data_IF_890929057381
#
_entry.id   IF_890929057381
#
_cell.length_a   1.000
_cell.length_b   1.000
_cell.length_c   1.000
_cell.angle_alpha   90.00
_cell.angle_beta   90.00
_cell.angle_gamma   90.00
#
_symmetry.space_group_name_H-M   'P 1'
#
loop_
_entity.id
_entity.type
_entity.pdbx_description
1 polymer ?
#
# COMPACT_ATOMS: atom_id res chain seq x y z
N UNK A 1 -1.75 -39.14 -4.99
CA UNK A 1 -0.61 -37.95 -5.34
C UNK A 1 -1.26 -37.27 -4.71
N UNK A 2 -0.40 -36.32 -3.98
CA UNK A 2 -0.48 -35.23 -3.08
C UNK A 2 0.89 -34.10 -3.10
N UNK A 3 0.48 -32.76 -3.79
CA UNK A 3 1.28 -32.39 -3.93
C UNK A 3 1.41 -31.12 -2.41
N UNK A 4 2.49 -30.79 -2.15
CA UNK A 4 2.40 -29.62 -0.90
C UNK A 4 3.41 -28.15 -1.46
N UNK A 5 2.96 -27.77 -0.96
CA UNK A 5 3.27 -26.13 -1.14
C UNK A 5 3.54 -25.65 -2.31
N UNK A 6 2.45 -25.66 -3.28
CA UNK A 6 1.51 -25.04 -4.74
C UNK A 6 3.00 -24.41 -5.00
N UNK A 7 3.45 -24.50 -6.13
CA UNK A 7 4.02 -23.09 -7.23
C UNK A 7 3.23 -22.96 -8.03
N UNK A 8 3.66 -21.65 -8.58
CA UNK A 8 3.13 -21.23 -10.26
C UNK A 8 3.92 -22.70 -11.26
N UNK A 9 5.01 -23.01 -10.82
CA UNK A 9 5.50 -23.88 -11.96
C UNK A 9 4.54 -25.48 -11.97
N UNK A 10 3.96 -25.57 -10.65
CA UNK A 10 2.86 -26.96 -10.58
C UNK A 10 1.58 -26.60 -11.58
N UNK A 11 1.25 -25.51 -12.28
CA UNK A 11 -0.07 -25.46 -12.83
C UNK A 11 0.74 -26.17 -14.44
N UNK A 12 -0.92 -27.19 -14.62
CA UNK A 12 -0.55 -28.10 -15.51
C UNK A 12 -1.70 -28.94 -15.81
N UNK A 13 -1.69 -29.97 -16.82
CA UNK A 13 -2.42 -31.33 -16.74
C UNK A 13 -1.77 -32.23 -16.02
N UNK A 14 -2.05 -33.16 -15.08
CA UNK A 14 -1.65 -34.01 -14.46
C UNK A 14 -2.51 -35.38 -15.43
N UNK A 15 -2.02 -36.50 -15.23
CA UNK A 15 -2.18 -37.40 -15.77
C UNK A 15 -2.30 -38.74 -14.76
N UNK A 16 -3.06 -39.45 -14.68
CA UNK A 16 -3.09 -40.78 -13.61
C UNK A 16 -3.49 -41.95 -14.42
N UNK A 17 -2.22 -42.81 -14.42
CA UNK A 17 -2.56 -43.98 -14.99
C UNK A 17 -2.73 -45.34 -13.95
N UNK A 18 -3.63 -45.81 -14.04
CA UNK A 18 -3.74 -47.18 -13.40
C UNK A 18 -3.31 -48.42 -13.98
N UNK A 19 -1.99 -49.07 -13.63
CA UNK A 19 -1.79 -49.67 -15.12
C UNK A 19 -2.76 -51.03 -14.86
N UNK A 20 -2.87 -51.70 -13.71
CA UNK A 20 -3.59 -53.21 -13.15
C UNK A 20 -5.30 -53.15 -14.26
N UNK A 21 -5.53 -51.69 -14.92
CA UNK A 21 -6.90 -52.18 -15.08
C UNK A 21 -6.71 -51.30 -17.07
N UNK A 22 -5.63 -50.88 -17.04
CA UNK A 22 -5.79 -50.16 -18.45
C UNK A 22 -6.08 -49.01 -18.67
N UNK A 23 -6.39 -48.20 -17.36
CA UNK A 23 -7.00 -46.76 -17.23
C UNK A 23 -6.60 -45.38 -17.04
N UNK A 24 -6.62 -44.30 -18.02
CA UNK A 24 -6.09 -43.55 -17.73
C UNK A 24 -7.04 -41.97 -17.19
N UNK A 25 -6.85 -41.11 -16.17
CA UNK A 25 -7.53 -40.17 -16.10
C UNK A 25 -6.97 -38.71 -16.03
N UNK A 26 -7.37 -37.76 -16.26
CA UNK A 26 -6.22 -36.22 -16.46
C UNK A 26 -7.07 -35.33 -15.42
N UNK A 27 -6.54 -34.62 -14.76
CA UNK A 27 -6.83 -33.41 -14.31
C UNK A 27 -5.92 -32.30 -14.04
N UNK A 28 -6.36 -30.98 -14.15
CA UNK A 28 -6.17 -29.73 -14.31
C UNK A 28 -5.84 -29.19 -13.44
N UNK A 29 -4.54 -28.42 -13.04
CA UNK A 29 -4.24 -27.74 -11.83
C UNK A 29 -4.45 -26.54 -11.94
N UNK A 30 -4.98 -25.84 -11.85
CA UNK A 30 -5.00 -24.19 -11.71
C UNK A 30 -4.34 -23.50 -10.57
N UNK A 31 -3.59 -22.80 -10.57
CA UNK A 31 -2.69 -22.02 -9.69
C UNK A 31 -3.01 -20.69 -9.69
N UNK A 32 -3.35 -20.15 -8.19
CA UNK A 32 -4.04 -19.05 -7.95
C UNK A 32 -2.65 -18.43 -6.97
N UNK A 33 -2.77 -16.75 -7.06
CA UNK A 33 -2.25 -16.36 -5.78
C UNK A 33 -3.25 -15.04 -6.11
N UNK A 34 -3.27 -14.22 -4.43
CA UNK A 34 -4.05 -13.19 -3.92
C UNK A 34 -4.13 -12.60 -3.02
N UNK A 35 -4.07 -11.13 -3.41
CA UNK A 35 -3.79 -10.17 -1.75
C UNK A 35 -5.20 -9.32 -1.81
N UNK A 36 -4.64 -8.50 -0.52
CA UNK A 36 -6.24 -7.54 -0.41
C UNK A 36 -5.49 -6.04 -1.07
N UNK A 37 -6.33 -5.85 -1.98
CA UNK A 37 -5.86 -4.30 -2.66
C UNK A 37 -6.14 -3.11 -1.30
N UNK A 38 -4.85 -1.99 -1.62
CA UNK A 38 -5.39 -1.07 -0.79
C UNK A 38 -5.45 0.70 -1.85
N UNK A 39 -6.34 1.42 -0.79
CA UNK A 39 -6.71 2.09 -1.74
C UNK A 39 -6.06 3.67 -1.02
N UNK A 40 -5.94 5.07 -1.58
CA UNK A 40 -5.40 5.66 -1.54
C UNK A 40 -5.43 6.88 -1.95
N UNK A 41 -5.40 8.49 -1.39
CA UNK A 41 -5.51 9.85 -2.04
C UNK A 41 -4.94 10.16 -2.76
N UNK A 42 -4.81 10.20 -4.43
CA UNK A 42 -3.44 10.19 -5.42
C UNK A 42 -3.98 12.12 -5.44
N UNK A 43 -5.08 12.35 -5.27
CA UNK A 43 -4.68 14.25 -5.51
C UNK A 43 -6.69 14.54 -5.36
N UNK A 44 -6.57 16.17 -5.55
CA UNK A 44 -8.09 16.64 -5.72
C UNK A 44 -8.26 17.34 -6.44
N UNK A 45 -9.04 17.44 -7.48
CA UNK A 45 -9.52 18.16 -8.81
C UNK A 45 -10.32 19.23 -7.87
N UNK A 46 -9.51 20.94 -7.55
CA UNK A 46 -10.52 21.64 -7.33
C UNK A 46 -11.63 22.71 -8.53
N UNK A 47 -10.93 22.00 -9.48
CA UNK A 47 -11.69 22.81 -10.52
C UNK A 47 -13.55 21.96 -10.99
N UNK A 48 -13.48 21.10 -10.26
CA UNK A 48 -14.72 20.15 -10.65
C UNK A 48 -15.21 19.49 -9.58
N UNK A 49 -14.75 20.31 -8.16
CA UNK A 49 -15.01 19.83 -6.88
C UNK A 49 -14.93 18.24 -6.72
N UNK A 50 -13.66 17.65 -7.08
CA UNK A 50 -13.45 15.93 -7.00
C UNK A 50 -12.50 15.58 -6.72
N UNK A 51 -12.28 14.72 -6.09
CA UNK A 51 -11.26 13.30 -5.68
C UNK A 51 -10.83 12.28 -6.95
N UNK A 52 -9.36 12.21 -6.45
CA UNK A 52 -8.91 11.18 -7.03
C UNK A 52 -8.26 9.87 -6.13
N UNK A 53 -9.00 8.72 -6.29
CA UNK A 53 -8.41 7.94 -5.72
C UNK A 53 -7.40 6.91 -6.81
N UNK A 54 -6.26 6.21 -5.92
CA UNK A 54 -6.09 4.65 -6.80
C UNK A 54 -5.97 3.79 -5.61
N UNK A 55 -6.08 2.60 -6.25
CA UNK A 55 -6.37 1.25 -5.92
C UNK A 55 -4.72 0.43 -6.42
N UNK A 56 -4.28 -0.01 -5.28
CA UNK A 56 -3.02 -0.84 -5.74
C UNK A 56 -3.14 -2.18 -5.31
N UNK A 57 -2.47 -3.16 -5.89
CA UNK A 57 -3.09 -4.24 -5.18
C UNK A 57 -2.22 -5.61 -6.26
N UNK A 58 -1.05 -6.67 -5.28
CA UNK A 58 0.70 -6.55 -5.48
C UNK A 58 0.08 -8.58 -5.23
N UNK A 59 1.12 -9.50 -6.17
CA UNK A 59 0.98 -10.62 -6.06
C UNK A 59 0.00 -11.31 -6.35
N UNK A 60 -0.75 -10.84 -7.30
CA UNK A 60 -1.81 -11.92 -8.13
C UNK A 60 -1.42 -12.83 -8.80
N UNK A 61 -1.82 -14.25 -9.43
CA UNK A 61 -1.52 -14.94 -10.33
C UNK A 61 -2.76 -15.75 -10.70
N UNK A 62 -3.78 -15.96 -11.81
CA UNK A 62 -2.82 -15.18 -13.61
C UNK A 62 -2.83 -13.44 -13.15
N UNK A 63 -3.42 -13.04 -14.02
CA UNK A 63 -3.64 -11.45 -14.21
C UNK A 63 -4.53 -11.46 -13.88
N UNK A 64 -4.97 -10.16 -12.53
CA UNK A 64 -6.39 -9.99 -12.34
C UNK A 64 -7.11 -8.80 -13.00
N UNK A 65 -8.26 -8.51 -12.53
CA UNK A 65 -9.30 -7.16 -13.40
C UNK A 65 -8.94 -6.30 -12.22
N UNK A 66 -9.26 -4.97 -12.31
CA UNK A 66 -9.64 -4.06 -11.11
C UNK A 66 -10.94 -3.02 -11.98
N UNK A 67 -11.73 -3.16 -10.59
CA UNK A 67 -12.85 -2.73 -10.71
C UNK A 67 -13.52 -1.59 -9.53
N UNK A 68 -13.93 -0.64 -10.01
CA UNK A 68 -14.43 0.53 -9.20
C UNK A 68 -15.90 0.77 -8.75
N UNK A 69 -16.17 0.71 -7.65
CA UNK A 69 -17.50 0.45 -7.26
C UNK A 69 -17.96 1.84 -6.18
N UNK A 70 -19.44 2.47 -6.67
CA UNK A 70 -19.43 3.25 -5.57
C UNK A 70 -20.46 2.71 -4.04
N UNK A 71 -20.64 3.41 -3.72
CA UNK A 71 -21.35 2.98 -2.29
C UNK A 71 -22.94 2.11 -2.17
N UNK A 72 -23.56 2.40 -3.58
CA UNK A 72 -24.46 1.75 -3.67
C UNK A 72 -23.98 0.22 -5.01
N UNK A 73 -22.64 0.06 -5.06
CA UNK A 73 -21.93 -1.18 -5.63
C UNK A 73 -22.34 -1.14 -7.41
N UNK A 74 -22.31 0.23 -8.17
CA UNK A 74 -22.79 0.60 -9.34
C UNK A 74 -21.07 0.45 -9.71
N UNK A 75 -20.98 0.13 -10.70
CA UNK A 75 -19.95 0.49 -11.80
C UNK A 75 -19.47 1.85 -11.72
N UNK A 76 -18.39 2.29 -11.58
CA UNK A 76 -17.45 3.78 -12.16
C UNK A 76 -16.70 3.57 -13.19
N UNK A 77 -16.96 4.82 -13.67
CA UNK A 77 -16.28 4.82 -14.71
C UNK A 77 -14.57 4.87 -14.41
N UNK A 78 -13.76 3.85 -14.73
CA UNK A 78 -11.87 4.74 -13.88
C UNK A 78 -11.20 4.50 -15.44
N UNK A 79 -9.87 5.18 -15.02
CA UNK A 79 -9.08 5.07 -16.17
C UNK A 79 -8.27 3.72 -16.03
N UNK A 80 -7.44 3.48 -17.28
CA UNK A 80 -7.10 2.49 -17.88
C UNK A 80 -5.90 1.74 -16.50
N UNK A 81 -6.22 0.39 -16.09
CA UNK A 81 -5.58 -0.32 -15.09
C UNK A 81 -3.89 -0.43 -15.67
N UNK A 82 -3.64 -0.14 -15.10
CA UNK A 82 -1.40 -0.46 -14.62
C UNK A 82 -1.83 -2.22 -14.86
N UNK A 83 -1.01 -2.50 -15.16
CA UNK A 83 -0.71 -3.99 -14.76
C UNK A 83 1.09 -4.11 -15.39
N UNK A 84 1.56 -4.60 -14.51
CA UNK A 84 3.15 -4.89 -14.54
C UNK A 84 3.10 -6.42 -13.90
N UNK A 85 3.97 -7.13 -14.81
CA UNK A 85 4.42 -8.55 -14.02
C UNK A 85 5.81 -8.17 -13.29
N UNK A 86 6.18 -8.86 -12.43
CA UNK A 86 7.30 -8.99 -11.32
C UNK A 86 8.18 -10.19 -11.81
N UNK A 87 9.66 -10.42 -11.70
CA UNK A 87 10.07 -11.31 -11.76
C UNK A 87 9.81 -12.73 -10.75
N UNK A 88 8.51 -12.49 -9.69
CA UNK A 88 8.29 -13.71 -9.30
C UNK A 88 7.32 -14.25 -10.02
N UNK A 89 6.83 -13.71 -11.59
CA UNK A 89 5.85 -14.07 -12.28
C UNK A 89 4.39 -13.83 -11.67
N UNK A 90 4.69 -12.81 -10.97
CA UNK A 90 3.34 -12.18 -9.95
C UNK A 90 2.77 -10.83 -10.52
N UNK A 91 1.73 -10.14 -10.66
CA UNK A 91 1.35 -9.50 -11.14
C UNK A 91 0.79 -8.22 -10.26
N UNK A 92 1.14 -7.27 -10.07
CA UNK A 92 0.62 -5.96 -9.65
C UNK A 92 0.11 -4.91 -11.00
N UNK A 93 -1.58 -4.50 -10.20
CA UNK A 93 -1.81 -3.89 -10.75
C UNK A 93 -2.34 -2.72 -9.79
N UNK A 94 -2.70 -1.13 -10.83
CA UNK A 94 -3.01 -0.03 -10.31
C UNK A 94 -3.70 0.16 -11.25
N UNK A 95 -4.64 0.83 -10.56
CA UNK A 95 -6.07 1.76 -11.03
C UNK A 95 -6.59 3.10 -10.60
N UNK A 96 -6.52 4.02 -11.47
CA UNK A 96 -7.24 5.41 -10.96
C UNK A 96 -8.24 5.91 -10.81
N UNK A 97 -9.25 6.51 -10.75
CA UNK A 97 -10.60 7.25 -10.12
C UNK A 97 -10.89 8.27 -10.04
N UNK A 98 -11.52 9.01 -10.71
CA UNK A 98 -12.19 10.79 -10.27
C UNK A 98 -13.42 10.38 -9.74
N UNK A 99 -13.99 11.23 -8.82
CA UNK A 99 -15.21 10.56 -7.88
C UNK A 99 -15.66 11.98 -7.20
N UNK A 100 -16.93 12.53 -7.69
CA UNK A 100 -17.34 13.79 -7.47
C UNK A 100 -18.11 13.40 -5.98
N UNK A 101 -18.57 14.31 -4.81
CA UNK A 101 -18.93 14.22 -3.74
C UNK A 101 -21.10 13.51 -4.23
N UNK A 102 -21.11 12.52 -3.59
CA UNK A 102 -22.50 11.89 -3.62
C UNK A 102 -22.79 11.57 -2.11
N UNK A 103 -23.67 10.93 -2.15
CA UNK A 103 -24.82 10.71 -0.82
C UNK A 103 -23.90 9.81 0.30
N UNK A 104 -23.25 8.78 -0.38
CA UNK A 104 -22.55 8.11 0.68
C UNK A 104 -20.89 8.11 0.83
N UNK A 105 -20.34 8.97 -0.26
CA UNK A 105 -19.28 9.13 -0.18
C UNK A 105 -18.14 7.82 -0.14
N UNK A 106 -18.97 6.72 -0.78
CA UNK A 106 -18.06 5.41 -0.31
C UNK A 106 -17.79 5.19 -1.81
N UNK A 107 -16.20 4.39 -1.37
CA UNK A 107 -16.12 3.94 -3.33
C UNK A 107 -15.05 2.47 -2.54
N UNK A 108 -15.55 1.73 -3.47
CA UNK A 108 -14.95 0.06 -3.55
C UNK A 108 -13.91 0.21 -4.65
N UNK A 109 -12.59 -0.89 -4.03
CA UNK A 109 -11.84 -1.14 -5.41
C UNK A 109 -12.30 -2.41 -5.11
N UNK A 110 -12.33 -3.02 -6.04
CA UNK A 110 -13.04 -5.06 -6.42
C UNK A 110 -11.34 -5.34 -7.48
N UNK A 111 -10.59 -5.97 -6.63
CA UNK A 111 -10.07 -6.97 -7.24
C UNK A 111 -10.15 -8.59 -7.79
N UNK A 112 -10.84 -8.75 -9.09
CA UNK A 112 -11.28 -10.49 -9.12
C UNK A 112 -10.49 -10.79 -10.18
N UNK A 113 -10.28 -12.19 -10.27
CA UNK A 113 -9.81 -13.51 -11.09
C UNK A 113 -10.78 -14.57 -11.69
N UNK A 114 -11.13 -13.96 -13.30
CA UNK A 114 -12.17 -15.14 -13.47
C UNK A 114 -11.60 -16.53 -13.32
N UNK A 115 -10.67 -16.78 -13.75
CA UNK A 115 -9.73 -18.17 -14.02
C UNK A 115 -10.03 -18.84 -12.73
N UNK A 116 -9.74 -18.08 -11.10
CA UNK A 116 -9.83 -19.01 -10.34
C UNK A 116 -10.76 -18.82 -9.37
N UNK A 117 -11.47 -17.95 -10.15
CA UNK A 117 -13.50 -17.36 -9.19
C UNK A 117 -12.97 -16.94 -7.63
N UNK A 118 -11.68 -15.70 -8.11
CA UNK A 118 -11.34 -15.26 -6.63
C UNK A 118 -11.69 -13.89 -6.92
N UNK A 119 -12.11 -13.16 -5.86
CA UNK A 119 -12.16 -11.58 -5.37
C UNK A 119 -11.79 -11.00 -4.44
N UNK A 120 -10.94 -10.04 -4.27
CA UNK A 120 -10.65 -9.27 -3.15
C UNK A 120 -11.49 -7.64 -3.35
N UNK A 121 -11.52 -7.21 -1.69
CA UNK A 121 -12.27 -6.09 -1.74
C UNK A 121 -11.65 -5.35 -1.02
N UNK A 122 -11.35 -3.78 -1.13
CA UNK A 122 -11.01 -2.78 -0.45
C UNK A 122 -12.36 -1.68 -0.16
N UNK A 123 -12.65 -1.09 0.98
CA UNK A 123 -13.71 -0.11 0.76
C UNK A 123 -13.06 1.65 1.48
N UNK A 124 -12.98 2.51 0.96
CA UNK A 124 -12.98 3.63 1.39
C UNK A 124 -14.15 4.98 1.33
N UNK A 125 -14.15 5.50 2.72
CA UNK A 125 -14.98 6.80 2.80
C UNK A 125 -14.40 8.17 2.77
N UNK A 126 -14.80 9.09 1.91
CA UNK A 126 -14.01 10.05 1.36
C UNK A 126 -14.99 11.22 2.29
N UNK A 127 -14.18 12.01 3.04
CA UNK A 127 -15.10 12.66 3.84
C UNK A 127 -15.61 14.03 2.93
N UNK A 128 -16.58 14.60 3.46
CA UNK A 128 -17.20 15.99 2.60
C UNK A 128 -16.47 16.80 2.36
N UNK A 129 -15.45 17.10 3.44
CA UNK A 129 -14.85 18.14 3.09
C UNK A 129 -13.22 18.25 1.82
N UNK A 130 -13.21 17.29 1.70
CA UNK A 130 -12.61 16.75 0.18
C UNK A 130 -12.81 17.27 -0.87
N UNK A 131 -14.25 17.50 -1.36
CA UNK A 131 -15.37 17.78 -2.17
C UNK A 131 -15.10 19.65 -1.92
N UNK A 132 -15.07 20.11 -1.12
CA UNK A 132 -15.00 21.35 -0.86
C UNK A 132 -14.71 22.38 -2.11
N UNK A 133 -14.97 23.67 -3.15
CA UNK A 133 -14.59 24.39 -3.31
C UNK A 133 -14.37 25.79 -2.69
N UNK A 134 -13.61 25.96 -1.89
CA UNK A 134 -13.94 28.09 -1.28
C UNK A 134 -14.45 28.81 -3.08
N UNK A 135 -15.66 29.07 -2.85
CA UNK A 135 -16.23 29.89 -3.97
C UNK A 135 -16.37 30.93 -2.62
N UNK A 136 -15.31 32.13 -2.85
CA UNK A 136 -15.19 33.25 -2.38
C UNK A 136 -16.38 34.11 -3.08
N UNK A 137 -17.30 34.75 -2.33
CA UNK A 137 -18.49 35.25 -2.97
C UNK A 137 -18.28 36.74 -2.78
N UNK A 138 -17.35 37.50 -4.29
CA UNK A 138 -17.14 38.99 -4.52
C UNK A 138 -17.70 39.83 -5.69
N UNK A 139 -19.17 39.52 -5.97
CA UNK A 139 -19.88 40.72 -5.98
C UNK A 139 -19.79 41.33 -7.76
N UNK A 140 -20.55 41.28 -8.41
CA UNK A 140 -20.84 42.24 -9.24
C UNK A 140 -21.48 44.08 -8.64
N UNK A 141 -20.97 44.02 -7.78
CA UNK A 141 -21.80 45.58 -6.99
C UNK A 141 -20.33 45.93 -6.19
N UNK A 142 -19.61 46.76 -6.66
CA UNK A 142 -18.04 47.48 -6.19
C UNK A 142 -18.24 48.51 -6.84
N UNK A 143 -18.76 49.47 -7.57
CA UNK A 143 -18.58 50.71 -7.86
C UNK A 143 -18.76 51.57 -7.12
N UNK A 144 -17.84 52.16 -6.35
CA UNK A 144 -17.45 53.59 -5.35
C UNK A 144 -17.53 52.87 -4.07
N UNK A 145 -15.84 54.19 -3.48
CA UNK A 145 -15.28 54.28 -2.29
C UNK A 145 -14.35 53.28 -1.86
N UNK A 146 -12.89 53.49 -2.09
CA UNK A 146 -12.30 54.30 -0.71
C UNK A 146 -12.15 54.59 0.31
N UNK A 147 -12.57 54.22 1.52
CA UNK A 147 -12.20 54.66 2.54
C UNK A 147 -12.12 53.45 3.38
N UNK A 148 -11.37 53.06 3.92
CA UNK A 148 -10.72 52.31 5.36
C UNK A 148 -9.26 51.60 4.90
N UNK A 149 -8.43 52.63 5.38
CA UNK A 149 -6.77 52.08 5.68
C UNK A 149 -7.25 52.21 6.80
N UNK A 150 -6.66 51.18 7.41
CA UNK A 150 -6.07 51.07 8.75
C UNK A 150 -6.65 50.60 10.02
N UNK A 151 -7.37 49.15 9.64
CA UNK A 151 -7.27 48.04 10.50
C UNK A 151 -7.05 47.05 9.54
N UNK A 152 -5.92 45.58 9.85
CA UNK A 152 -6.34 44.09 9.44
C UNK A 152 -6.66 43.80 8.33
N UNK A 153 -5.03 44.04 7.35
CA UNK A 153 -5.14 43.34 6.49
C UNK A 153 -4.08 42.06 6.92
N UNK A 154 -5.04 40.97 7.62
CA UNK A 154 -4.65 39.91 8.24
C UNK A 154 -5.76 38.82 8.28
N UNK A 155 -6.34 38.18 7.47
CA UNK A 155 -7.09 37.24 7.42
C UNK A 155 -7.39 36.55 6.27
N UNK A 156 -6.48 35.96 5.32
CA UNK A 156 -6.91 35.13 4.16
C UNK A 156 -5.52 33.92 3.72
N UNK A 157 -4.96 33.33 4.95
CA UNK A 157 -4.38 32.47 4.62
C UNK A 157 -5.03 31.51 5.90
N UNK A 158 -5.52 31.56 7.13
CA UNK A 158 -5.76 30.79 8.15
C UNK A 158 -6.35 29.03 7.46
N UNK A 159 -7.01 29.27 6.76
CA UNK A 159 -7.86 27.73 6.58
C UNK A 159 -6.77 26.84 5.64
N UNK A 160 -6.13 27.51 4.90
CA UNK A 160 -5.13 26.33 3.88
C UNK A 160 -3.63 26.31 4.87
N UNK A 161 -3.22 27.40 5.50
CA UNK A 161 -2.46 27.41 6.66
C UNK A 161 -2.68 26.76 7.72
N UNK A 162 -3.80 26.33 8.10
CA UNK A 162 -4.41 25.36 9.01
C UNK A 162 -4.14 23.78 8.55
N UNK A 163 -5.07 24.05 7.27
CA UNK A 163 -4.63 22.38 6.88
C UNK A 163 -3.42 21.95 6.43
N UNK A 164 -2.78 22.83 6.09
CA UNK A 164 -1.01 22.38 5.54
C UNK A 164 -0.81 22.27 6.75
N UNK A 165 -0.54 23.15 7.89
CA UNK A 165 -0.29 23.05 8.95
C UNK A 165 -0.61 21.37 9.85
N UNK A 166 -1.58 21.24 9.85
CA UNK A 166 -2.19 19.99 10.36
C UNK A 166 -1.96 19.11 9.47
N UNK A 167 -1.72 18.47 8.16
CA UNK A 167 -1.03 17.51 7.63
C UNK A 167 0.42 17.31 7.57
N UNK A 168 1.18 18.55 7.77
CA UNK A 168 2.85 18.78 7.97
C UNK A 168 2.95 18.27 9.77
N UNK A 169 1.86 18.57 10.82
CA UNK A 169 1.92 18.09 12.12
C UNK A 169 1.41 16.54 11.98
N UNK A 170 1.22 15.92 11.04
CA UNK A 170 0.43 14.58 10.69
C UNK A 170 1.50 14.15 10.55
N UNK A 171 1.97 14.51 9.15
CA UNK A 171 3.68 13.58 8.82
C UNK A 171 4.63 13.55 9.57
N UNK A 172 4.91 14.56 10.49
CA UNK A 172 5.31 14.56 11.52
C UNK A 172 5.77 14.03 12.56
N UNK A 173 4.45 13.54 12.88
CA UNK A 173 3.66 12.95 14.39
C UNK A 173 3.55 11.06 13.69
N UNK A 174 3.53 11.23 12.20
CA UNK A 174 3.87 9.52 11.69
C UNK A 174 5.46 9.69 12.04
N UNK A 175 6.56 10.47 11.29
CA UNK A 175 7.56 10.63 11.07
C UNK A 175 8.19 9.51 12.08
N UNK A 176 7.92 10.83 13.40
CA UNK A 176 8.30 10.27 14.56
C UNK A 176 7.96 9.04 15.34
N UNK A 177 6.87 8.75 14.62
CA UNK A 177 6.34 7.22 15.28
C UNK A 177 6.95 6.16 14.82
N UNK A 178 7.21 6.49 13.19
CA UNK A 178 8.42 5.38 12.65
C UNK A 178 9.50 5.64 13.18
N UNK A 179 10.24 6.69 13.38
CA UNK A 179 11.55 6.87 14.39
C UNK A 179 11.39 6.14 15.59
N UNK A 180 10.56 5.91 16.07
CA UNK A 180 10.62 5.29 17.32
C UNK A 180 10.26 3.68 17.40
N UNK A 181 9.54 3.30 16.64
CA UNK A 181 9.47 1.55 16.06
C UNK A 181 10.78 1.49 15.24
N UNK A 182 11.73 2.17 14.70
CA UNK A 182 12.96 1.61 14.35
C UNK A 182 14.10 2.05 15.25
N UNK A 183 14.25 2.85 16.16
CA UNK A 183 14.83 2.78 17.17
C UNK A 183 14.86 1.49 18.05
N UNK A 184 13.57 1.13 18.75
CA UNK A 184 13.46 0.40 19.03
C UNK A 184 13.86 -1.11 18.63
N UNK A 185 13.66 -1.69 17.09
CA UNK A 185 14.23 -2.80 16.57
C UNK A 185 15.85 -2.74 16.38
N UNK A 186 15.91 -1.57 16.25
CA UNK A 186 17.54 -1.55 16.68
C UNK A 186 18.20 -2.07 17.93
N UNK A 187 17.35 -1.58 19.06
CA UNK A 187 18.25 -2.30 20.38
C UNK A 187 17.73 -3.37 20.39
N UNK A 188 16.77 -3.71 19.67
CA UNK A 188 16.23 -5.59 19.96
C UNK A 188 17.62 -6.20 19.15
N UNK A 189 18.00 -5.84 18.27
CA UNK A 189 19.22 -6.71 17.06
C UNK A 189 20.48 -6.50 18.08
N UNK A 190 20.81 -4.74 18.75
CA UNK A 190 21.87 -4.96 19.22
C UNK A 190 21.56 -5.57 20.84
N UNK A 191 20.96 -5.92 21.52
CA UNK A 191 20.38 -7.37 22.18
C UNK A 191 20.57 -8.83 21.98
N UNK A 192 20.10 -9.28 21.17
CA UNK A 192 20.17 -10.13 20.14
C UNK A 192 22.01 -10.62 19.84
N UNK A 193 22.95 -9.35 19.51
CA UNK A 193 24.27 -9.42 18.45
C UNK A 193 25.10 -9.39 20.21
N UNK A 194 24.75 -8.81 21.41
CA UNK A 194 25.36 -8.98 22.69
C UNK A 194 25.28 -10.60 23.02
N UNK A 195 23.73 -11.44 22.96
CA UNK A 195 23.53 -12.55 23.58
C UNK A 195 24.73 -13.33 22.48
N UNK A 196 24.70 -13.46 21.18
CA UNK A 196 25.64 -14.00 20.24
C UNK A 196 26.86 -14.11 20.29
N UNK A 197 27.74 -12.68 20.86
CA UNK A 197 28.40 -12.55 21.45
C UNK A 197 29.00 -13.78 22.58
N UNK A 198 27.93 -13.70 23.67
CA UNK A 198 28.32 -14.62 24.36
C UNK A 198 27.68 -15.75 24.19
N UNK A 199 27.10 -16.27 23.70
CA UNK A 199 27.49 -17.57 22.83
C UNK A 199 28.88 -17.89 22.69
N UNK A 200 29.09 -17.04 21.53
CA UNK A 200 30.45 -17.03 20.83
C UNK A 200 31.37 -17.54 21.63
N UNK A 201 31.66 -16.82 22.95
CA UNK A 201 32.54 -17.23 24.02
C UNK A 201 32.59 -18.32 24.75
N UNK A 202 31.49 -19.52 24.81
CA UNK A 202 31.30 -20.63 25.57
C UNK A 202 30.80 -21.79 24.45
N UNK A 203 31.19 -21.76 22.76
CA UNK A 203 30.94 -23.01 22.76
C UNK A 203 32.75 -23.37 22.40
N UNK A 204 32.70 -24.28 21.85
CA UNK A 204 34.40 -25.08 21.46
C UNK A 204 33.88 -26.27 20.21
N UNK A 205 32.31 -26.64 19.55
CA UNK A 205 32.65 -27.67 18.20
C UNK A 205 32.75 -26.88 17.26
N UNK A 206 33.24 -27.20 16.39
CA UNK A 206 33.79 -26.36 15.10
C UNK A 206 31.97 -25.98 13.92
N UNK A 207 31.32 -27.07 13.86
CA UNK A 207 29.83 -26.83 13.50
C UNK A 207 29.18 -25.62 14.19
N UNK A 208 29.45 -25.43 14.87
CA UNK A 208 29.01 -24.55 15.88
C UNK A 208 29.47 -23.37 15.76
N UNK A 209 30.65 -23.14 15.59
CA UNK A 209 31.36 -22.08 15.72
C UNK A 209 30.75 -21.31 13.94
N UNK A 210 30.78 -22.24 12.80
CA UNK A 210 30.43 -21.54 11.67
C UNK A 210 28.71 -21.05 11.55
N UNK A 211 28.20 -22.12 12.30
CA UNK A 211 26.76 -21.64 12.24
C UNK A 211 26.80 -20.35 13.03
N UNK A 212 27.25 -20.02 14.65
CA UNK A 212 27.28 -18.73 14.75
C UNK A 212 27.74 -17.45 14.18
N UNK A 213 29.27 -17.82 12.94
CA UNK A 213 29.23 -17.15 12.34
C UNK A 213 28.23 -16.32 10.97
N UNK A 214 27.60 -17.67 10.79
CA UNK A 214 26.59 -16.78 9.80
C UNK A 214 25.66 -16.11 10.30
N UNK A 215 25.00 -16.99 11.69
CA UNK A 215 24.28 -16.02 12.44
C UNK A 215 24.22 -14.17 12.33
N UNK A 216 25.88 -14.58 13.30
CA UNK A 216 26.25 -13.39 12.78
C UNK A 216 26.29 -12.15 12.32
N UNK A 217 27.13 -13.00 10.83
CA UNK A 217 26.71 -11.70 9.75
C UNK A 217 25.56 -11.50 9.18
N UNK A 218 24.64 -12.68 9.26
CA UNK A 218 23.12 -11.60 8.90
C UNK A 218 22.33 -10.58 10.07
N UNK A 219 22.71 -10.78 11.19
CA UNK A 219 22.04 -9.71 12.00
C UNK A 219 23.20 -8.48 11.92
N UNK A 220 24.56 -8.34 11.56
CA UNK A 220 25.35 -7.30 10.77
C UNK A 220 24.60 -6.43 9.76
N UNK A 221 23.94 -7.33 8.92
CA UNK A 221 23.30 -6.95 7.79
C UNK A 221 21.61 -6.51 8.09
N UNK A 222 21.24 -7.35 8.89
CA UNK A 222 19.59 -6.57 9.37
C UNK A 222 19.94 -5.15 9.99
N UNK A 223 20.88 -4.87 11.07
CA UNK A 223 21.52 -3.78 12.06
C UNK A 223 21.72 -2.72 10.42
N UNK A 224 22.53 -2.97 9.61
CA UNK A 224 23.00 -1.82 8.64
C UNK A 224 21.54 -1.18 7.37
N UNK A 225 20.56 -2.49 7.92
CA UNK A 225 19.37 -2.22 7.42
C UNK A 225 18.62 -0.88 7.69
N UNK A 226 18.57 -0.88 9.56
CA UNK A 226 17.82 -0.43 10.20
C UNK A 226 18.31 0.80 10.33
N UNK A 227 20.09 1.29 10.27
CA UNK A 227 20.52 2.33 10.35
C UNK A 227 20.87 3.12 9.23
N UNK A 228 20.12 2.27 8.22
CA UNK A 228 20.11 3.12 6.88
C UNK A 228 18.89 3.67 7.00
N UNK A 229 17.73 2.97 7.07
CA UNK A 229 16.66 3.77 7.43
C UNK A 229 16.33 4.90 8.25
N UNK A 230 17.00 4.82 9.25
CA UNK A 230 16.83 5.78 10.38
C UNK A 230 17.68 7.40 9.81
N UNK A 231 18.68 7.20 9.05
CA UNK A 231 19.20 7.90 8.22
C UNK A 231 18.61 8.36 7.21
N UNK A 232 17.61 7.73 6.52
CA UNK A 232 17.04 8.12 5.46
C UNK A 232 15.79 8.77 5.96
N UNK A 233 14.94 8.50 7.06
CA UNK A 233 13.98 9.56 7.93
C UNK A 233 14.51 10.72 8.53
N UNK A 234 15.69 11.12 8.82
CA UNK A 234 16.46 12.54 8.95
C UNK A 234 16.73 13.00 8.06
N UNK A 235 16.73 12.69 6.50
CA UNK A 235 16.95 13.68 5.22
C UNK A 235 16.29 14.27 4.70
N UNK A 236 14.58 13.23 5.15
CA UNK A 236 13.17 13.82 4.67
C UNK A 236 12.64 15.03 4.81
N UNK A 237 13.40 16.11 5.30
CA UNK A 237 13.04 17.39 6.32
C UNK A 237 13.14 18.25 5.31
#
# INVERSE_FOLDING_TARGET
MKIFKVKLSDEGTYRCLIPSVQKEASVQLLVGAVSSPTISLAGLDKSISAVVLECESKGWYPEPEVLWLDGEGNLLSAGPTETVRGPDDLYTVSSRVTVEKRHSNSFTCRVQQNKTNQTRETKIHVPGDYFAVTHCPIVPACIRKVICNNHMMRTRDEGVAAILMDQKTGLENLRNQIKRLLDKAEREVDEDMKMLQSLKRKKTSDNSKDLLREKTYLLDQRKKVYVKLLRDTETLA
#
